data_IF_938353090025
#
_entry.id   IF_938353090025
#
_cell.length_a   1.000
_cell.length_b   1.000
_cell.length_c   1.000
_cell.angle_alpha   90.00
_cell.angle_beta   90.00
_cell.angle_gamma   90.00
#
_symmetry.space_group_name_H-M   'P 1'
#
loop_
_entity.id
_entity.type
_entity.pdbx_description
1 polymer ?
#
# COMPACT_ATOMS: atom_id res chain seq x y z
N UNK A 1 0.93 9.10 18.88
CA UNK A 1 0.80 9.07 17.01
C UNK A 1 0.31 8.06 16.85
N UNK A 2 -0.75 7.62 15.98
CA UNK A 2 -1.30 6.33 15.82
C UNK A 2 -1.53 6.43 14.20
N UNK A 3 -1.18 5.03 13.59
CA UNK A 3 -1.09 4.91 12.39
C UNK A 3 -1.27 3.22 11.76
N UNK A 4 -0.84 2.87 11.13
CA UNK A 4 -0.90 0.98 10.26
C UNK A 4 0.57 0.81 9.49
N UNK A 5 1.27 -0.11 9.96
CA UNK A 5 2.74 -0.85 8.99
C UNK A 5 2.19 -1.45 8.24
N UNK A 6 2.06 -1.22 6.91
CA UNK A 6 1.90 -2.32 5.87
C UNK A 6 3.31 -3.62 5.26
N UNK A 7 3.13 -4.51 5.79
CA UNK A 7 4.59 -4.83 5.03
C UNK A 7 4.36 -5.65 4.17
N UNK A 8 2.95 -6.11 3.78
CA UNK A 8 2.99 -6.89 2.74
C UNK A 8 1.21 -6.89 1.95
N UNK A 9 1.04 -6.65 0.58
CA UNK A 9 0.24 -6.49 0.21
C UNK A 9 -0.90 -7.73 -0.90
N UNK A 10 -1.75 -8.01 -1.20
CA UNK A 10 -2.48 -9.36 -2.00
C UNK A 10 -2.15 -8.66 -3.25
N UNK A 11 -2.94 -7.29 -3.86
CA UNK A 11 -3.12 -7.20 -4.78
C UNK A 11 -3.88 -5.85 -4.44
N UNK A 12 -4.30 -5.42 -6.38
CA UNK A 12 -4.86 -4.21 -5.98
C UNK A 12 -5.50 -3.40 -7.62
N UNK A 13 -6.42 -2.62 -7.59
CA UNK A 13 -6.99 -2.04 -8.69
C UNK A 13 -7.07 -0.43 -9.02
N UNK A 14 -7.37 -0.03 -10.07
CA UNK A 14 -7.18 1.76 -10.42
C UNK A 14 -8.14 1.52 -10.99
N UNK A 15 -8.56 2.65 -10.91
CA UNK A 15 -9.85 3.52 -12.41
C UNK A 15 -8.88 4.83 -12.54
N UNK A 16 -8.29 4.62 -13.46
CA UNK A 16 -7.52 5.82 -14.39
C UNK A 16 -8.11 6.77 -14.51
N UNK A 17 -9.51 6.57 -14.65
CA UNK A 17 -10.12 8.02 -14.95
C UNK A 17 -10.63 9.11 -13.84
N UNK A 18 -10.87 8.52 -12.72
CA UNK A 18 -10.48 8.87 -11.65
C UNK A 18 -10.03 9.51 -10.68
N UNK A 19 -8.42 8.26 -11.65
CA UNK A 19 -7.54 8.23 -10.76
C UNK A 19 -7.98 7.50 -9.23
N UNK A 20 -8.66 6.88 -8.95
CA UNK A 20 -9.13 6.26 -7.59
C UNK A 20 -8.32 4.86 -7.56
N UNK A 21 -7.80 4.42 -6.34
CA UNK A 21 -6.89 3.17 -6.93
C UNK A 21 -7.30 2.60 -4.73
N UNK A 22 -7.07 0.96 -4.91
CA UNK A 22 -7.57 0.43 -4.11
C UNK A 22 -6.42 -0.79 -3.51
N UNK A 23 -5.52 -1.08 -2.49
CA UNK A 23 -4.94 -1.62 -2.43
C UNK A 23 -5.27 -2.79 -0.90
N UNK A 24 -5.08 -4.39 -1.25
CA UNK A 24 -5.50 -5.07 -0.02
C UNK A 24 -4.05 -5.20 0.75
N UNK A 25 -4.20 -5.01 1.76
CA UNK A 25 -2.69 -5.50 3.01
C UNK A 25 -3.16 -6.90 2.84
N UNK A 26 -1.80 -7.65 3.06
CA UNK A 26 -1.85 -9.41 3.64
C UNK A 26 -1.29 -9.57 4.83
N UNK A 27 -0.69 -8.66 5.13
CA UNK A 27 0.42 -8.40 6.48
C UNK A 27 0.71 -7.12 7.14
N UNK A 28 -0.28 -6.74 8.67
CA UNK A 28 -0.48 -5.05 8.53
C UNK A 28 -0.44 -5.55 10.02
N UNK A 29 0.35 -4.21 10.75
CA UNK A 29 0.57 -3.64 12.30
C UNK A 29 0.03 -2.49 12.62
N UNK A 30 -0.38 -2.24 13.99
CA UNK A 30 -0.36 -0.93 14.48
C UNK A 30 0.84 -0.28 14.87
N UNK A 31 1.39 1.03 14.43
CA UNK A 31 1.94 2.21 14.93
C UNK A 31 1.25 2.71 15.82
N UNK A 32 1.96 2.39 17.24
CA UNK A 32 1.38 3.50 18.38
C UNK A 32 2.74 3.92 19.12
N UNK A 33 2.51 5.77 18.79
CA UNK A 33 3.61 6.07 19.87
C UNK A 33 5.20 5.87 19.25
N UNK A 34 4.88 6.10 17.81
CA UNK A 34 6.64 5.35 17.27
C UNK A 34 6.80 3.83 16.91
N UNK A 35 6.04 2.75 17.96
CA UNK A 35 6.39 1.83 17.98
C UNK A 35 4.88 0.57 16.63
N UNK A 36 5.72 0.00 16.62
CA UNK A 36 4.95 -1.24 15.84
C UNK A 36 4.88 -1.98 17.47
N UNK A 37 3.12 -2.16 17.20
CA UNK A 37 2.46 -3.56 18.01
C UNK A 37 1.97 -4.31 17.90
N UNK A 38 0.53 -4.12 17.79
CA UNK A 38 -0.02 -5.30 17.65
C UNK A 38 -0.53 -5.82 16.13
N UNK A 39 -0.49 -6.85 15.37
CA UNK A 39 -1.15 -7.41 14.35
C UNK A 39 -2.77 -6.95 14.10
N UNK A 40 -3.14 -6.40 13.22
CA UNK A 40 -4.88 -6.40 12.62
C UNK A 40 -5.13 -7.14 11.56
N UNK A 41 -5.97 -7.37 11.32
CA UNK A 41 -6.92 -7.89 10.14
C UNK A 41 -6.88 -7.00 9.09
N UNK A 42 -6.05 -7.32 7.71
CA UNK A 42 -6.33 -7.23 6.35
C UNK A 42 -7.26 -5.65 6.39
N UNK A 43 -7.02 -5.19 5.56
CA UNK A 43 -7.82 -3.81 5.25
C UNK A 43 -7.56 -3.60 3.90
N UNK A 44 -8.45 -2.93 3.53
CA UNK A 44 -8.47 -1.66 2.12
C UNK A 44 -7.72 -0.65 1.74
N UNK A 45 -7.09 -0.06 1.69
CA UNK A 45 -6.12 1.29 1.41
C UNK A 45 -6.93 1.84 0.03
N UNK A 46 -7.39 2.89 0.56
CA UNK A 46 -8.23 3.40 -0.69
C UNK A 46 -8.11 4.88 -0.55
N UNK A 47 -7.03 5.74 -2.23
CA UNK A 47 -7.16 6.71 -2.49
C UNK A 47 -7.14 7.60 -3.66
N UNK A 48 -6.83 8.48 -3.68
CA UNK A 48 -6.49 9.40 -5.43
C UNK A 48 -4.62 8.94 -5.30
N UNK A 49 -4.74 8.70 -6.91
CA UNK A 49 -3.04 7.86 -7.03
C UNK A 49 -2.15 9.92 -7.14
N UNK A 50 -2.27 11.16 -7.82
CA UNK A 50 -2.08 12.10 -7.96
C UNK A 50 -2.15 12.63 -6.11
N UNK A 51 -3.06 12.33 -5.51
CA UNK A 51 -3.18 13.03 -4.07
C UNK A 51 -2.02 12.73 -3.47
N UNK A 52 -2.24 10.93 -2.97
CA UNK A 52 -1.58 10.28 -2.68
C UNK A 52 0.10 10.27 -2.53
N UNK A 53 0.17 10.37 -4.06
CA UNK A 53 1.78 10.65 -3.86
C UNK A 53 2.46 12.27 -3.45
N UNK A 54 1.81 12.98 -3.65
CA UNK A 54 1.78 14.72 -3.06
C UNK A 54 1.82 14.05 -1.57
N UNK A 55 1.32 12.96 -0.93
CA UNK A 55 1.33 12.72 0.57
C UNK A 55 2.68 12.30 1.14
N UNK A 56 3.61 11.76 0.40
CA UNK A 56 4.78 11.06 0.77
C UNK A 56 5.63 11.86 1.60
N UNK A 57 6.09 12.14 2.69
CA UNK A 57 6.90 12.97 3.38
C UNK A 57 7.90 12.22 4.18
N UNK A 58 8.15 10.74 3.86
CA UNK A 58 9.41 10.35 4.19
C UNK A 58 9.53 9.32 3.54
N UNK A 59 10.90 8.70 2.33
CA UNK A 59 11.40 8.04 2.12
C UNK A 59 12.61 7.66 2.68
N UNK A 60 12.61 6.06 2.62
CA UNK A 60 14.03 5.71 3.07
C UNK A 60 15.22 5.16 2.05
N UNK A 61 16.23 4.42 2.66
CA UNK A 61 16.91 4.04 1.76
C UNK A 61 17.52 2.68 1.44
N UNK A 62 15.99 2.02 1.74
CA UNK A 62 16.27 0.29 1.87
C UNK A 62 15.10 0.05 0.67
N UNK A 63 15.63 0.36 -0.53
CA UNK A 63 15.35 -0.28 -1.89
C UNK A 63 15.04 -1.57 -2.13
N UNK A 64 13.56 -2.16 -1.76
CA UNK A 64 13.62 -3.12 -2.58
C UNK A 64 12.86 -3.71 -3.82
N UNK A 65 13.00 -4.32 -4.81
CA UNK A 65 11.87 -4.96 -5.50
C UNK A 65 11.34 -6.12 -4.95
N UNK A 66 10.19 -6.79 -5.45
CA UNK A 66 9.51 -7.64 -5.30
C UNK A 66 9.92 -9.05 -5.75
N UNK A 67 9.75 -9.99 -5.38
CA UNK A 67 10.35 -11.78 -5.34
C UNK A 67 9.99 -12.58 -6.67
N UNK A 68 9.17 -11.53 -7.81
CA UNK A 68 8.94 -11.97 -8.67
C UNK A 68 7.62 -12.86 -9.14
N UNK A 69 7.12 -11.87 -8.49
CA UNK A 69 5.77 -13.03 -7.94
C UNK A 69 4.61 -11.70 -8.49
N UNK A 70 4.45 -10.71 -8.60
CA UNK A 70 3.64 -9.99 -9.66
C UNK A 70 3.02 -10.25 -11.02
N UNK A 71 1.88 -10.31 -11.17
CA UNK A 71 0.92 -10.40 -12.61
C UNK A 71 0.14 -9.11 -12.31
N UNK A 72 0.40 -8.26 -14.22
CA UNK A 72 -0.59 -7.54 -13.99
C UNK A 72 -1.46 -7.87 -15.40
N UNK A 73 -3.03 -7.36 -14.91
CA UNK A 73 -4.17 -7.28 -15.56
C UNK A 73 -4.53 -5.99 -16.31
N UNK A 74 -4.77 -6.27 -17.34
CA UNK A 74 -5.11 -4.80 -18.27
C UNK A 74 -5.87 -5.71 -19.91
N UNK A 75 -7.78 -5.32 -19.92
CA UNK A 75 -8.23 -5.79 -20.51
C UNK A 75 -8.40 -7.31 -20.90
N UNK A 76 -8.12 -7.78 -19.84
CA UNK A 76 -8.43 -9.75 -19.67
C UNK A 76 -6.71 -10.06 -19.99
N UNK A 77 -6.09 -9.58 -20.84
CA UNK A 77 -4.60 -9.93 -20.65
C UNK A 77 -3.35 -10.27 -19.28
N UNK A 78 -2.62 -10.89 -19.04
CA UNK A 78 -2.20 -11.04 -18.23
C UNK A 78 -1.13 -11.43 -18.12
N UNK A 79 0.40 -10.44 -17.48
CA UNK A 79 1.87 -10.34 -18.01
C UNK A 79 2.73 -10.22 -16.71
N UNK A 80 3.39 -11.00 -16.92
CA UNK A 80 4.29 -10.86 -15.64
C UNK A 80 5.10 -9.74 -15.09
N UNK A 81 4.95 -9.01 -14.40
CA UNK A 81 5.41 -7.48 -13.87
C UNK A 81 6.10 -7.35 -12.24
N UNK A 82 7.16 -6.36 -12.41
CA UNK A 82 7.83 -6.63 -11.02
C UNK A 82 7.50 -5.24 -10.74
N UNK A 83 7.23 -4.63 -8.85
CA UNK A 83 6.93 -3.85 -8.18
C UNK A 83 8.24 -3.12 -7.04
N UNK A 84 8.56 -2.15 -6.77
CA UNK A 84 9.59 -1.90 -5.77
C UNK A 84 9.48 -0.46 -5.25
N UNK A 85 9.93 -0.77 -3.93
CA UNK A 85 9.64 0.83 -3.41
C UNK A 85 10.72 0.42 -1.78
N UNK A 86 11.08 1.93 -1.55
CA UNK A 86 11.61 1.71 -0.12
C UNK A 86 10.76 2.24 0.64
N UNK A 87 11.09 1.71 2.02
CA UNK A 87 9.84 2.06 3.04
C UNK A 87 9.38 3.59 3.15
N UNK A 88 8.21 3.54 2.74
CA UNK A 88 8.11 4.84 2.60
C UNK A 88 6.33 5.71 3.97
N UNK A 89 6.62 7.22 4.32
CA UNK A 89 5.46 7.31 4.58
C UNK A 89 4.61 8.34 3.89
N UNK A 90 3.50 7.97 4.13
CA UNK A 90 2.57 8.85 3.72
C UNK A 90 1.48 9.35 5.05
N UNK A 91 1.53 10.40 4.90
CA UNK A 91 0.74 11.54 6.14
C UNK A 91 -0.72 11.32 6.14
N UNK A 92 -1.48 10.86 5.15
CA UNK A 92 -2.18 10.42 4.88
C UNK A 92 -3.11 9.38 4.21
N UNK A 93 -4.04 8.60 4.77
CA UNK A 93 -4.55 7.47 3.82
C UNK A 93 -5.92 7.03 4.30
N UNK A 94 -6.89 6.45 3.49
CA UNK A 94 -8.48 5.62 4.17
C UNK A 94 -8.18 4.39 4.21
N UNK A 95 -8.18 3.67 4.98
CA UNK A 95 -7.91 2.37 5.46
C UNK A 95 -9.51 1.82 5.84
N UNK A 96 -10.03 0.97 5.04
CA UNK A 96 -10.54 0.98 5.12
C UNK A 96 -10.88 -0.75 6.03
N UNK A 97 -11.00 -0.82 7.06
CA UNK A 97 -10.76 -1.85 8.39
C UNK A 97 -12.27 -1.51 9.46
N UNK A 98 -12.17 -2.63 10.30
CA UNK A 98 -13.26 -2.81 11.08
C UNK A 98 -12.58 -2.84 12.43
N UNK A 99 -12.80 -2.07 13.42
CA UNK A 99 -12.10 -2.06 14.85
C UNK A 99 -11.84 -3.18 15.72
#
# INVERSE_FOLDING_TARGET
RKGIYAVNFGGGQVDITSGKFVFSTSEVYLIENGKITQPVKGATLIGNGPEVMSRISMVANDLELDSGVGNCGKEGQSVPVGVGQPTLKIDGLTVGGTA
#
